data_IF_121247663798
#
_entry.id   IF_121247663798
#
_cell.length_a   1.000
_cell.length_b   1.000
_cell.length_c   1.000
_cell.angle_alpha   90.00
_cell.angle_beta   90.00
_cell.angle_gamma   90.00
#
_symmetry.space_group_name_H-M   'P 1'
#
loop_
_entity.id
_entity.type
_entity.pdbx_description
1 polymer ?
#
# COMPACT_ATOMS: atom_id res chain seq x y z
N UNK A 1 1.86 -4.01 -28.39
CA UNK A 1 1.16 -3.99 -27.80
C UNK A 1 0.92 -4.07 -26.43
N UNK A 2 1.69 -4.93 -25.70
CA UNK A 2 2.56 -5.17 -24.63
C UNK A 2 3.41 -4.17 -23.79
N UNK A 3 4.04 -3.59 -24.32
CA UNK A 3 4.94 -2.78 -23.77
C UNK A 3 4.24 -1.02 -23.35
N UNK A 4 2.93 -0.65 -23.26
CA UNK A 4 2.67 0.47 -23.46
C UNK A 4 2.51 0.17 -21.89
N UNK A 5 3.01 1.68 -21.08
CA UNK A 5 2.33 2.05 -20.10
C UNK A 5 0.84 2.41 -19.77
N UNK A 6 0.53 1.76 -18.96
CA UNK A 6 -0.53 2.29 -18.40
C UNK A 6 -1.05 3.75 -18.49
N UNK A 7 -1.86 4.31 -18.97
CA UNK A 7 -2.44 5.86 -18.70
C UNK A 7 -3.35 5.89 -17.39
N UNK A 8 -2.89 6.41 -16.36
CA UNK A 8 -4.12 6.67 -15.33
C UNK A 8 -4.44 7.88 -14.91
N UNK A 9 -6.13 7.81 -15.73
CA UNK A 9 -6.45 9.08 -14.77
C UNK A 9 -7.72 9.44 -13.46
N UNK A 10 -6.86 10.18 -12.84
CA UNK A 10 -7.34 9.88 -11.68
C UNK A 10 -8.65 10.90 -11.85
N UNK A 11 -9.69 10.57 -11.16
CA UNK A 11 -10.81 10.99 -11.08
C UNK A 11 -12.00 10.82 -10.11
N UNK A 12 -12.78 11.98 -9.81
CA UNK A 12 -13.42 12.07 -8.64
C UNK A 12 -15.20 12.18 -8.89
N UNK A 13 -15.93 11.82 -8.01
CA UNK A 13 -17.32 11.40 -8.58
C UNK A 13 -18.04 12.40 -7.54
N UNK A 14 -18.95 13.44 -7.34
CA UNK A 14 -19.83 13.72 -6.87
C UNK A 14 -21.50 14.36 -7.15
N UNK A 15 -22.36 14.32 -6.39
CA UNK A 15 -23.84 14.37 -6.78
C UNK A 15 -24.09 16.36 -7.38
N UNK A 16 -25.12 16.21 -8.05
CA UNK A 16 -25.39 17.60 -8.39
C UNK A 16 -25.78 18.37 -7.12
N UNK A 17 -25.62 17.73 -6.17
CA UNK A 17 -26.00 18.50 -4.61
C UNK A 17 -24.24 18.59 -3.97
N UNK A 18 -23.58 18.54 -4.56
CA UNK A 18 -22.08 18.39 -3.81
C UNK A 18 -21.70 16.55 -2.83
N UNK A 19 -22.41 16.15 -2.90
CA UNK A 19 -22.15 14.63 -2.26
C UNK A 19 -21.29 13.91 -2.65
N UNK A 20 -20.25 13.51 -1.69
CA UNK A 20 -19.58 12.44 -2.01
C UNK A 20 -19.45 11.47 -2.87
N UNK A 21 -19.41 10.90 -3.83
CA UNK A 21 -19.97 9.21 -4.19
C UNK A 21 -19.01 8.63 -4.18
N UNK A 22 -17.74 8.85 -3.89
CA UNK A 22 -16.26 8.23 -3.88
C UNK A 22 -15.65 8.38 -2.41
N UNK A 23 -14.18 8.22 -2.64
CA UNK A 23 -13.16 8.45 -1.32
C UNK A 23 -12.59 9.56 -1.77
N UNK A 24 -12.21 9.97 -3.00
CA UNK A 24 -11.27 10.84 -3.66
C UNK A 24 -11.62 12.50 -3.11
N UNK A 25 -12.65 12.65 -3.35
CA UNK A 25 -13.73 13.94 -2.92
C UNK A 25 -13.70 13.77 -1.58
N UNK A 26 -13.84 13.14 -0.50
CA UNK A 26 -13.58 13.65 0.91
C UNK A 26 -11.81 14.03 1.47
N UNK A 27 -11.24 13.19 0.29
CA UNK A 27 -9.44 13.64 0.32
C UNK A 27 -9.71 14.87 -0.07
N UNK A 28 -9.90 15.12 -1.03
CA UNK A 28 -9.74 16.54 -2.02
C UNK A 28 -10.69 17.82 -0.95
N UNK A 29 -11.30 17.55 -0.52
CA UNK A 29 -12.38 18.37 0.67
C UNK A 29 -11.48 18.38 1.73
N UNK A 30 -10.90 17.57 2.64
CA UNK A 30 -9.85 17.51 4.05
C UNK A 30 -8.60 18.18 3.71
N UNK A 31 -7.94 17.93 2.53
CA UNK A 31 -7.07 18.37 2.03
C UNK A 31 -7.02 20.34 2.31
N UNK A 32 -8.17 20.92 1.94
CA UNK A 32 -8.41 22.22 1.40
C UNK A 32 -9.31 22.77 2.89
N UNK A 33 -9.41 22.35 3.50
CA UNK A 33 -10.03 22.44 4.54
C UNK A 33 -8.59 22.51 5.95
N UNK A 34 -7.64 21.32 5.74
CA UNK A 34 -6.81 21.38 6.37
C UNK A 34 -5.61 23.12 6.24
N UNK A 35 -5.62 22.56 4.72
CA UNK A 35 -5.02 23.89 4.17
C UNK A 35 -5.13 25.08 4.41
N UNK A 36 -6.80 25.38 5.20
CA UNK A 36 -7.62 26.84 5.16
C UNK A 36 -7.14 26.89 6.97
N UNK A 37 -7.12 25.35 7.59
CA UNK A 37 -6.67 25.52 9.20
C UNK A 37 -5.10 25.85 9.09
N UNK A 38 -4.62 25.52 8.79
CA UNK A 38 -2.99 26.30 8.70
C UNK A 38 -2.79 27.40 8.34
N UNK A 39 -3.50 28.04 7.22
CA UNK A 39 -3.37 29.55 6.91
C UNK A 39 -3.70 30.47 8.00
N UNK A 40 -4.58 29.99 8.57
CA UNK A 40 -5.50 31.00 9.74
C UNK A 40 -4.25 30.66 11.33
N UNK A 41 -3.82 29.59 10.85
CA UNK A 41 -2.49 29.70 12.41
C UNK A 41 -1.32 30.46 11.72
N UNK A 42 -0.66 30.10 10.64
CA UNK A 42 0.26 31.18 9.90
C UNK A 42 0.01 32.42 10.12
N UNK A 43 -1.17 33.30 10.19
CA UNK A 43 -1.50 34.56 10.15
C UNK A 43 -1.15 34.86 11.79
N UNK A 44 -1.48 33.68 12.97
CA UNK A 44 -1.31 34.15 14.34
C UNK A 44 0.34 34.33 14.84
N UNK A 45 1.29 33.57 13.37
CA UNK A 45 3.07 33.65 13.88
C UNK A 45 3.16 35.28 12.93
N UNK A 46 2.26 35.87 12.05
CA UNK A 46 3.01 36.97 11.28
C UNK A 46 3.80 35.99 10.30
N UNK A 47 3.01 35.34 9.84
CA UNK A 47 3.78 34.26 8.16
C UNK A 47 3.12 34.43 7.23
N UNK A 48 3.25 35.02 6.32
CA UNK A 48 3.04 34.80 5.02
C UNK A 48 1.48 33.94 4.58
N UNK A 49 0.61 34.82 4.22
CA UNK A 49 -0.50 33.67 3.34
C UNK A 49 0.05 32.66 2.22
N UNK A 50 0.61 31.58 2.50
CA UNK A 50 1.61 30.97 1.36
C UNK A 50 0.59 29.79 1.26
N UNK A 51 1.10 28.81 -0.23
CA UNK A 51 0.65 27.46 -0.11
C UNK A 51 0.75 26.38 1.09
N UNK A 52 -0.52 26.06 1.16
CA UNK A 52 0.02 24.96 2.19
C UNK A 52 0.21 23.13 1.73
N UNK A 53 0.73 22.94 1.73
CA UNK A 53 1.22 21.44 0.81
C UNK A 53 1.20 19.93 2.40
N UNK A 54 0.28 19.12 1.71
CA UNK A 54 0.19 17.87 2.83
C UNK A 54 0.78 17.38 2.17
N UNK A 55 1.97 16.08 2.60
CA UNK A 55 2.96 15.08 2.26
C UNK A 55 2.33 13.92 2.35
N UNK A 56 2.48 12.91 2.32
CA UNK A 56 2.23 11.53 2.61
C UNK A 56 3.48 10.18 2.17
N UNK A 57 3.80 9.52 2.66
CA UNK A 57 4.82 9.13 2.18
C UNK A 57 4.03 7.26 3.38
N UNK A 58 3.31 6.65 2.02
CA UNK A 58 2.03 5.52 2.38
C UNK A 58 3.02 4.31 2.81
N UNK A 59 2.90 3.61 3.43
CA UNK A 59 4.07 2.18 3.51
C UNK A 59 2.72 1.36 3.54
N UNK A 60 3.54 0.32 1.98
CA UNK A 60 2.28 -0.88 2.03
C UNK A 60 3.08 -1.91 2.58
N UNK A 61 2.51 -2.66 3.42
CA UNK A 61 2.77 -4.17 4.29
C UNK A 61 1.40 -5.20 3.24
N UNK A 62 2.10 -6.29 3.25
CA UNK A 62 1.69 -7.03 2.50
C UNK A 62 1.96 -8.89 2.82
N UNK A 63 1.25 -9.85 2.81
CA UNK A 63 2.13 -11.36 2.85
C UNK A 63 2.10 -11.72 1.42
N UNK A 64 3.14 -12.77 1.13
CA UNK A 64 3.35 -13.15 0.19
C UNK A 64 2.78 -14.82 0.63
N UNK A 65 2.54 -15.64 -0.46
CA UNK A 65 1.83 -17.12 -0.33
C UNK A 65 2.13 -17.54 -1.56
N UNK A 66 3.03 -19.07 -1.51
CA UNK A 66 2.90 -19.65 -2.69
C UNK A 66 1.69 -19.76 -3.44
N UNK A 67 1.66 -19.61 -4.88
CA UNK A 67 0.56 -19.84 -5.71
C UNK A 67 -0.51 -21.09 -5.39
N UNK A 68 0.30 -22.18 -5.47
CA UNK A 68 -0.13 -23.35 -5.79
C UNK A 68 -0.77 -23.87 -3.83
N UNK A 69 -0.36 -23.54 -3.16
CA UNK A 69 -0.84 -23.14 -1.75
C UNK A 69 -2.25 -22.89 -1.64
N UNK A 70 -1.99 -21.14 -2.17
CA UNK A 70 -3.31 -20.54 -2.48
C UNK A 70 -4.48 -21.40 -2.58
N UNK A 71 -4.06 -21.80 -4.30
CA UNK A 71 -5.37 -22.53 -4.79
C UNK A 71 -6.41 -23.30 -4.37
N UNK A 72 -5.58 -23.92 -2.99
CA UNK A 72 -5.67 -25.47 -2.52
C UNK A 72 -6.14 -25.19 -1.09
N UNK A 73 -6.58 -23.72 -1.25
CA UNK A 73 -7.04 -22.87 0.42
C UNK A 73 -8.71 -22.08 -0.01
N UNK A 74 -9.88 -22.50 -0.30
CA UNK A 74 -10.75 -22.03 -0.58
C UNK A 74 -10.94 -20.08 0.11
N UNK A 75 -10.96 -20.69 1.36
CA UNK A 75 -11.24 -19.35 1.87
C UNK A 75 -10.16 -18.50 1.63
N UNK A 76 -8.54 -18.05 1.49
CA UNK A 76 -8.09 -17.71 0.98
C UNK A 76 -8.42 -16.59 -0.48
N UNK A 77 -9.17 -17.94 -1.32
CA UNK A 77 -9.10 -17.13 -2.78
C UNK A 77 -10.42 -16.66 -2.69
N UNK A 78 -11.47 -16.64 -1.86
CA UNK A 78 -12.84 -16.53 -1.94
C UNK A 78 -12.75 -14.98 -1.14
N UNK A 79 -12.22 -14.92 -0.09
CA UNK A 79 -12.21 -14.27 1.50
C UNK A 79 -10.42 -12.95 1.32
N UNK A 80 -9.84 -13.66 0.50
CA UNK A 80 -8.73 -12.96 0.80
C UNK A 80 -7.88 -13.48 2.16
N UNK A 81 -8.08 -14.48 3.34
CA UNK A 81 -7.85 -14.27 4.46
C UNK A 81 -7.97 -15.85 5.01
N UNK A 82 -7.47 -16.46 6.00
CA UNK A 82 -7.97 -18.02 6.37
C UNK A 82 -9.04 -17.83 7.14
N UNK A 83 -10.21 -19.13 6.95
CA UNK A 83 -11.31 -18.80 7.97
C UNK A 83 -10.94 -20.22 8.85
N UNK A 84 -10.55 -21.14 8.48
CA UNK A 84 -10.18 -22.39 9.39
C UNK A 84 -8.73 -23.07 9.09
N UNK A 85 -8.53 -24.28 9.51
CA UNK A 85 -7.59 -25.20 9.73
C UNK A 85 -6.62 -24.81 10.63
N UNK A 86 -5.38 -25.53 11.05
CA UNK A 86 -4.80 -25.40 12.20
C UNK A 86 -3.80 -24.64 12.17
N UNK A 87 -3.29 -23.87 13.17
CA UNK A 87 -2.20 -22.47 13.41
C UNK A 87 -0.68 -23.55 12.59
N UNK A 88 0.00 -22.47 12.17
CA UNK A 88 1.08 -23.20 11.42
C UNK A 88 2.24 -23.57 12.72
N UNK A 89 3.09 -24.84 12.25
CA UNK A 89 4.47 -24.74 13.00
C UNK A 89 5.10 -23.82 13.79
N UNK A 90 5.56 -22.94 12.55
CA UNK A 90 6.18 -21.65 12.45
C UNK A 90 5.75 -20.91 13.01
N UNK A 91 5.39 -20.04 14.01
CA UNK A 91 4.63 -18.71 14.18
C UNK A 91 5.40 -17.52 14.38
N UNK A 92 5.11 -16.62 14.54
CA UNK A 92 5.15 -15.15 14.84
C UNK A 92 5.88 -15.70 16.57
N UNK A 93 7.45 -14.84 16.84
CA UNK A 93 8.27 -14.87 17.78
C UNK A 93 8.34 -13.06 18.08
N UNK A 94 7.30 -12.81 18.99
CA UNK A 94 7.77 -10.77 19.06
C UNK A 94 8.42 -10.59 17.35
N UNK A 95 9.89 -9.81 17.10
CA UNK A 95 9.51 -9.09 15.91
C UNK A 95 10.74 -10.12 15.10
N UNK A 96 10.88 -11.44 15.18
CA UNK A 96 12.42 -11.79 14.64
C UNK A 96 12.04 -12.18 13.44
N UNK A 97 10.92 -11.85 12.73
CA UNK A 97 10.65 -12.15 11.19
C UNK A 97 11.11 -11.03 10.64
N UNK A 98 11.27 -9.24 11.63
CA UNK A 98 11.42 -8.52 11.09
C UNK A 98 13.03 -7.89 10.30
N UNK A 99 14.01 -8.60 11.56
CA UNK A 99 15.27 -8.74 11.08
C UNK A 99 16.09 -9.61 10.00
N UNK A 100 15.07 -10.75 9.90
CA UNK A 100 15.35 -11.89 9.02
C UNK A 100 15.96 -11.53 7.98
N UNK A 101 16.72 -12.48 6.80
CA UNK A 101 17.03 -12.28 5.27
C UNK A 101 16.14 -12.64 4.81
N UNK A 102 15.75 -11.64 3.38
CA UNK A 102 14.89 -11.47 2.29
C UNK A 102 15.28 -13.37 1.34
N UNK A 103 14.70 -13.90 1.20
CA UNK A 103 14.55 -15.35 0.15
C UNK A 103 14.57 -14.58 -1.21
N UNK A 104 15.66 -15.16 -1.78
CA UNK A 104 16.17 -14.65 -3.20
C UNK A 104 14.85 -14.72 -3.92
N UNK A 105 13.75 -15.77 -3.50
CA UNK A 105 12.77 -15.67 -4.98
C UNK A 105 11.87 -14.56 -4.52
N UNK A 106 11.43 -14.51 -2.96
CA UNK A 106 11.35 -13.03 -2.67
C UNK A 106 11.35 -11.57 -2.86
N UNK A 107 12.80 -11.45 -2.68
CA UNK A 107 13.85 -10.56 -3.62
C UNK A 107 13.69 -9.82 -4.66
N UNK A 108 14.02 -11.23 -5.74
CA UNK A 108 13.69 -10.93 -7.39
C UNK A 108 12.25 -10.11 -7.60
N UNK A 109 11.04 -10.70 -6.69
CA UNK A 109 9.77 -10.28 -7.04
C UNK A 109 9.63 -9.12 -6.54
N UNK A 110 10.51 -8.76 -5.36
CA UNK A 110 10.57 -7.35 -4.68
C UNK A 110 11.19 -6.16 -6.15
N UNK A 111 12.00 -6.49 -6.51
CA UNK A 111 13.50 -5.97 -7.52
C UNK A 111 12.47 -5.39 -8.73
N UNK A 112 11.48 -6.81 -9.11
CA UNK A 112 10.75 -6.24 -10.33
C UNK A 112 9.49 -5.49 -9.90
N UNK A 113 9.08 -5.29 -8.86
CA UNK A 113 7.63 -4.62 -8.27
C UNK A 113 8.84 -3.12 -8.32
N UNK A 114 9.85 -2.82 -8.07
CA UNK A 114 10.21 -1.56 -7.55
C UNK A 114 10.70 -1.11 -9.07
N UNK A 115 11.10 -2.07 -10.37
CA UNK A 115 11.29 -1.81 -11.92
C UNK A 115 10.08 -1.02 -12.39
N UNK A 116 9.05 -1.82 -12.12
CA UNK A 116 7.76 -1.14 -12.54
C UNK A 116 7.15 0.10 -11.95
N UNK A 117 7.35 0.20 -10.87
CA UNK A 117 6.96 1.32 -9.94
C UNK A 117 7.64 2.34 -10.11
N UNK A 118 9.16 2.14 -10.55
CA UNK A 118 9.71 3.32 -11.84
C UNK A 118 9.01 3.60 -12.55
N UNK A 119 9.27 2.75 -13.01
CA UNK A 119 9.31 2.80 -15.02
C UNK A 119 7.73 4.00 -14.77
N UNK A 120 6.65 3.96 -13.92
CA UNK A 120 5.26 4.32 -13.72
C UNK A 120 5.44 6.21 -13.16
N UNK A 121 6.68 6.54 -12.44
CA UNK A 121 7.01 7.61 -11.77
C UNK A 121 6.63 7.47 -10.31
N UNK A 122 6.58 6.02 -9.79
CA UNK A 122 6.34 6.10 -8.28
C UNK A 122 7.61 5.58 -7.51
N UNK A 123 7.65 6.49 -6.29
CA UNK A 123 9.41 6.77 -6.26
C UNK A 123 9.42 5.41 -5.22
N UNK A 124 9.42 3.92 -5.29
CA UNK A 124 9.82 2.97 -4.34
C UNK A 124 10.87 3.71 -4.16
N UNK A 125 11.22 3.13 -2.24
CA UNK A 125 12.58 3.52 -1.74
C UNK A 125 13.34 2.38 -0.83
N UNK A 126 11.96 1.86 0.06
CA UNK A 126 12.72 0.81 0.47
C UNK A 126 12.12 -0.74 0.14
N UNK A 127 11.89 -1.85 0.51
CA UNK A 127 11.74 -3.01 1.34
C UNK A 127 12.26 -3.85 2.06
N UNK A 128 11.60 -4.50 2.78
CA UNK A 128 12.14 -5.39 3.89
C UNK A 128 10.86 -6.08 4.08
N UNK A 129 11.94 -7.11 5.50
CA UNK A 129 10.89 -8.09 6.14
C UNK A 129 9.72 -7.26 7.02
N UNK A 130 8.38 -7.74 7.34
CA UNK A 130 7.52 -7.27 8.71
C UNK A 130 7.79 -8.54 9.47
N UNK A 131 6.92 -8.06 10.71
CA UNK A 131 7.41 -8.77 11.61
C UNK A 131 6.36 -10.34 11.56
N UNK A 132 5.29 -10.86 10.81
CA UNK A 132 4.52 -11.86 10.93
C UNK A 132 5.56 -12.35 9.51
N UNK A 133 5.19 -13.58 9.78
CA UNK A 133 5.84 -14.82 8.63
C UNK A 133 5.91 -14.39 8.00
N UNK A 134 6.57 -14.68 6.25
CA UNK A 134 6.43 -13.91 5.23
C UNK A 134 4.98 -12.63 4.74
N UNK A 135 5.59 -11.64 5.51
CA UNK A 135 4.89 -10.14 5.76
C UNK A 135 6.17 -9.68 5.40
N UNK A 136 5.85 -8.03 4.63
CA UNK A 136 6.54 -7.49 3.84
C UNK A 136 6.72 -6.01 3.43
N UNK A 137 6.92 -5.11 3.52
CA UNK A 137 6.51 -4.07 3.12
C UNK A 137 7.57 -2.84 1.96
N UNK A 138 6.24 -2.37 1.78
CA UNK A 138 7.12 -1.28 0.84
C UNK A 138 7.14 -0.24 0.97
N UNK A 139 8.07 0.95 1.19
CA UNK A 139 7.63 2.47 1.65
C UNK A 139 8.42 2.99 0.80
N UNK A 140 7.27 3.88 0.02
CA UNK A 140 8.18 4.93 -1.05
C UNK A 140 8.71 6.35 -0.66
N UNK A 141 8.89 6.98 -1.43
CA UNK A 141 9.08 8.75 -0.67
C UNK A 141 8.15 9.00 -0.52
N UNK A 142 7.60 10.35 0.31
CA UNK A 142 6.67 10.92 0.14
C UNK A 142 6.59 12.28 -0.64
N UNK A 143 5.48 12.30 -0.99
CA UNK A 143 4.47 12.91 -2.27
C UNK A 143 3.85 14.16 -1.59
N UNK A 144 3.12 14.79 -2.48
CA UNK A 144 2.02 15.61 -2.00
C UNK A 144 0.36 14.19 -1.82
N UNK A 145 -0.19 14.38 -0.81
CA UNK A 145 -1.10 13.38 -0.46
C UNK A 145 -2.08 13.34 -1.29
N UNK A 146 -2.59 13.86 -2.62
CA UNK A 146 -3.30 13.58 -3.56
C UNK A 146 -2.42 12.40 -4.21
N UNK A 147 -1.29 13.02 -4.63
CA UNK A 147 -0.65 12.11 -5.57
C UNK A 147 0.16 10.68 -5.16
N UNK A 148 0.44 10.46 -3.87
CA UNK A 148 0.74 9.73 -2.95
C UNK A 148 -0.52 8.61 -3.10
N UNK A 149 -1.57 8.86 -2.80
CA UNK A 149 -2.82 7.96 -2.22
C UNK A 149 -3.31 7.25 -3.62
N UNK A 150 -3.03 7.85 -4.73
CA UNK A 150 -3.56 7.42 -6.45
C UNK A 150 -1.80 6.49 -7.38
N UNK A 151 -0.88 6.85 -6.20
CA UNK A 151 0.73 6.11 -6.37
C UNK A 151 0.27 4.45 -5.64
N UNK A 152 -0.23 4.91 -4.47
CA UNK A 152 -0.75 3.70 -3.82
C UNK A 152 -1.40 2.72 -3.90
N UNK A 153 -2.66 3.14 -4.81
CA UNK A 153 -3.32 2.21 -5.33
C UNK A 153 -2.94 1.53 -6.57
N UNK A 154 -1.94 2.27 -7.33
CA UNK A 154 -1.26 1.04 -8.44
C UNK A 154 -0.08 0.58 -8.03
N UNK A 155 0.64 0.79 -6.57
CA UNK A 155 1.57 0.07 -5.63
C UNK A 155 0.75 -1.63 -5.97
N UNK A 156 -0.31 -1.19 -5.00
CA UNK A 156 -0.77 -2.28 -4.82
C UNK A 156 -1.73 -3.10 -5.89
N UNK A 157 -1.88 -3.17 -7.09
CA UNK A 157 -2.05 -3.82 -8.56
C UNK A 157 -0.48 -4.07 -9.32
N UNK A 158 0.27 -3.28 -9.23
CA UNK A 158 1.96 -3.76 -9.64
C UNK A 158 1.92 -5.12 -8.71
N UNK A 159 1.78 -5.09 -7.07
CA UNK A 159 2.40 -6.13 -6.17
C UNK A 159 1.50 -7.39 -6.72
N UNK A 160 0.48 -7.02 -7.05
CA UNK A 160 -0.68 -8.78 -7.17
C UNK A 160 -0.13 -8.88 -9.00
N UNK A 161 -0.20 -8.15 -9.87
CA UNK A 161 0.43 -8.38 -11.36
C UNK A 161 1.94 -9.09 -11.14
N UNK A 162 2.87 -8.51 -10.43
CA UNK A 162 3.97 -9.03 -9.73
C UNK A 162 3.99 -10.46 -9.46
N UNK A 163 3.57 -10.78 -8.55
CA UNK A 163 3.58 -11.42 -7.74
C UNK A 163 3.32 -12.93 -8.03
N UNK A 164 2.19 -12.77 -9.18
CA UNK A 164 1.52 -13.89 -10.44
C UNK A 164 2.90 -14.21 -11.13
N UNK A 165 3.51 -13.46 -11.48
CA UNK A 165 4.68 -13.33 -12.64
C UNK A 165 5.48 -14.96 -11.94
N UNK A 166 5.78 -14.30 -10.42
CA UNK A 166 6.73 -14.95 -9.74
C UNK A 166 6.14 -16.37 -9.14
N UNK A 167 4.75 -17.09 -9.77
CA UNK A 167 4.43 -17.74 -8.69
C UNK A 167 4.31 -17.92 -7.28
N UNK A 168 3.98 -16.71 -7.23
CA UNK A 168 3.12 -16.24 -5.77
C UNK A 168 1.94 -15.49 -5.96
N UNK A 169 1.24 -15.11 -4.51
CA UNK A 169 0.00 -14.45 -4.51
C UNK A 169 0.36 -13.40 -3.20
N UNK A 170 0.01 -11.87 -3.88
CA UNK A 170 -0.05 -10.85 -3.04
C UNK A 170 -1.64 -10.83 -2.24
N UNK A 171 -1.18 -11.25 -0.59
CA UNK A 171 -2.82 -10.77 -0.23
C UNK A 171 -2.51 -9.41 0.64
N UNK A 172 -3.85 -8.91 0.13
CA UNK A 172 -3.29 -6.78 0.73
C UNK A 172 -4.83 -7.09 1.39
N UNK A 173 -5.52 -7.98 2.05
CA UNK A 173 -6.27 -8.05 2.94
C UNK A 173 -5.71 -7.92 4.43
N UNK A 174 -6.45 -6.81 5.92
CA UNK A 174 -5.70 -6.20 6.69
C UNK A 174 -5.49 -7.35 8.04
N UNK A 175 -5.91 -8.56 7.77
CA UNK A 175 -5.94 -9.61 8.93
C UNK A 175 -5.87 -10.98 7.85
N UNK A 176 -4.90 -11.61 6.74
CA UNK A 176 -4.84 -12.65 5.99
C UNK A 176 -4.56 -13.68 7.72
N UNK A 177 -3.79 -13.61 8.42
CA UNK A 177 -3.78 -14.80 9.13
C UNK A 177 -4.11 -14.38 11.04
N UNK A 178 -4.95 -15.15 11.27
CA UNK A 178 -5.67 -14.30 13.13
C UNK A 178 -4.03 -15.53 13.56
N UNK A 179 -3.89 -14.55 14.81
CA UNK A 179 -2.98 -15.07 15.85
C UNK A 179 -1.52 -14.39 15.52
N UNK A 180 -1.03 -13.79 14.74
CA UNK A 180 0.13 -13.19 13.77
C UNK A 180 -0.17 -11.64 13.48
N UNK A 181 0.59 -10.39 13.00
CA UNK A 181 0.01 -9.09 12.42
C UNK A 181 -0.17 -9.45 11.39
N UNK A 182 -0.51 -8.13 11.31
CA UNK A 182 -1.72 -7.89 10.28
C UNK A 182 -1.06 -6.77 9.04
N UNK A 183 -1.63 -6.54 8.22
CA UNK A 183 -0.98 -5.98 7.19
C UNK A 183 -2.08 -4.31 7.03
N UNK A 184 -1.19 -3.15 7.14
CA UNK A 184 -1.70 -2.18 7.07
C UNK A 184 -1.37 -1.09 6.05
N UNK A 185 -1.32 0.14 5.74
CA UNK A 185 -0.88 1.29 4.96
C UNK A 185 -0.66 2.33 6.47
N UNK A 186 0.81 2.21 6.94
CA UNK A 186 1.67 3.17 7.98
C UNK A 186 1.52 4.36 6.87
N UNK A 187 0.96 5.65 7.54
CA UNK A 187 0.87 7.07 6.97
C UNK A 187 1.78 7.99 7.59
N UNK A 188 2.59 8.37 7.07
CA UNK A 188 4.20 8.70 7.83
C UNK A 188 3.64 10.53 6.83
N UNK A 189 3.23 11.56 7.45
CA UNK A 189 2.49 12.64 7.52
C UNK A 189 3.03 13.92 7.61
#
# INVERSE_FOLDING_TARGET
>A
LHDALPICIPTAYFSYTGDALDKKTPLLRSRQALGNAVKKLMKCFGLPDEHVTITLGPEQEYFLIDKNFYLNRPDLVQTGRTLFGAPPAKHQQLEDHYFGSIKPRVLNFMSDVEQELWRLGIPAKTRHNEVAPAQFELAPLFEDVNLAIDHNMLVMEILRQQASKHGLVCLLHEKPFAGVNGSGKHNNW
#
